data_IF_734075502154
#
_entry.id   IF_734075502154
#
_cell.length_a   1.000
_cell.length_b   1.000
_cell.length_c   1.000
_cell.angle_alpha   90.00
_cell.angle_beta   90.00
_cell.angle_gamma   90.00
#
_symmetry.space_group_name_H-M   'P 1'
#
loop_
_entity.id
_entity.type
_entity.pdbx_description
1 polymer ?
#
# COMPACT_ATOMS: atom_id res chain seq x y z
N UNK A 1 9.49 8.43 22.52
CA UNK A 1 8.63 8.80 20.74
C UNK A 1 8.88 10.41 21.09
N UNK A 2 9.06 11.19 19.50
CA UNK A 2 8.74 12.38 19.13
C UNK A 2 7.76 12.45 18.34
N UNK A 3 6.65 13.63 18.51
CA UNK A 3 5.51 13.12 17.53
C UNK A 3 6.07 15.48 17.19
N UNK A 4 5.35 14.84 15.90
CA UNK A 4 6.39 15.99 15.28
C UNK A 4 4.67 16.34 14.11
N UNK A 5 4.74 17.73 13.66
CA UNK A 5 3.74 17.99 12.96
C UNK A 5 3.84 18.86 11.93
N UNK A 6 3.52 18.17 10.50
CA UNK A 6 3.82 19.30 9.45
C UNK A 6 2.78 20.27 8.89
N UNK A 7 2.73 21.45 8.55
CA UNK A 7 1.47 22.09 7.50
C UNK A 7 1.15 21.35 6.36
N UNK A 8 0.10 21.37 6.34
CA UNK A 8 -0.66 20.92 4.94
C UNK A 8 -0.18 21.22 3.83
N UNK A 9 0.44 22.68 3.74
CA UNK A 9 1.00 23.43 2.21
C UNK A 9 2.47 22.66 2.34
N UNK A 10 3.03 22.00 2.68
CA UNK A 10 4.18 21.06 2.40
C UNK A 10 4.01 20.24 1.31
N UNK A 11 2.69 19.29 1.90
CA UNK A 11 2.36 18.53 0.37
C UNK A 11 2.02 18.66 -0.64
N UNK A 12 2.63 18.13 -1.86
CA UNK A 12 1.51 17.66 -3.16
C UNK A 12 0.59 17.11 -2.71
N UNK A 13 -0.59 17.58 -3.39
CA UNK A 13 -1.77 16.96 -3.43
C UNK A 13 -1.72 15.60 -4.05
N UNK A 14 -2.14 14.04 -3.97
CA UNK A 14 -2.28 13.30 -4.22
C UNK A 14 -0.85 12.47 -4.61
N UNK A 15 -0.05 12.75 -4.07
CA UNK A 15 1.13 12.16 -4.19
C UNK A 15 1.78 11.66 -2.35
N UNK A 16 1.85 10.14 -3.00
CA UNK A 16 2.61 9.76 -1.15
C UNK A 16 3.86 9.85 -1.50
N UNK A 17 4.35 9.83 -2.67
CA UNK A 17 6.23 9.81 -3.40
C UNK A 17 6.32 11.17 -2.25
N UNK A 18 6.01 12.87 -2.14
CA UNK A 18 6.13 13.32 -2.29
C UNK A 18 6.36 13.93 -0.82
N UNK A 19 4.86 13.15 0.17
CA UNK A 19 4.95 13.11 1.41
C UNK A 19 5.74 12.12 2.44
N UNK A 20 6.73 10.98 1.64
CA UNK A 20 7.54 10.21 2.09
C UNK A 20 8.86 10.71 1.59
N UNK A 21 9.00 11.69 0.30
CA UNK A 21 10.26 12.45 0.40
C UNK A 21 10.70 13.84 1.40
N UNK A 22 9.48 14.01 1.90
CA UNK A 22 9.29 15.37 2.77
C UNK A 22 9.49 15.03 4.31
N UNK A 23 9.31 13.50 4.55
CA UNK A 23 8.98 13.17 6.22
C UNK A 23 10.36 12.48 5.96
N UNK A 24 10.94 11.51 5.52
CA UNK A 24 11.61 9.87 6.03
C UNK A 24 13.12 10.27 4.94
N UNK A 25 12.93 11.64 4.00
CA UNK A 25 13.94 11.22 2.73
C UNK A 25 15.35 11.54 3.39
N UNK A 26 15.82 12.62 4.05
CA UNK A 26 17.17 12.70 4.72
C UNK A 26 17.04 12.22 6.67
N UNK A 27 16.29 12.63 6.82
CA UNK A 27 16.14 12.71 8.40
C UNK A 27 16.76 11.58 9.24
N UNK A 28 16.46 10.02 8.66
CA UNK A 28 17.36 8.61 9.21
C UNK A 28 18.72 8.37 9.08
N UNK A 29 19.24 9.12 8.36
CA UNK A 29 20.79 9.48 8.07
C UNK A 29 21.53 10.29 8.36
N UNK A 30 20.78 11.26 9.86
CA UNK A 30 21.43 11.92 10.45
C UNK A 30 22.65 11.20 11.49
N UNK A 31 23.58 11.75 11.37
CA UNK A 31 24.76 11.35 12.40
C UNK A 31 24.43 11.31 13.92
N UNK A 32 24.19 12.58 14.27
CA UNK A 32 23.59 12.40 15.37
C UNK A 32 22.38 11.95 16.06
N UNK A 33 21.99 11.04 15.33
CA UNK A 33 20.64 9.51 15.44
C UNK A 33 21.55 8.44 15.46
N UNK A 34 21.30 7.38 16.76
CA UNK A 34 21.88 6.00 16.38
C UNK A 34 20.63 5.20 15.88
N UNK A 35 19.71 5.50 15.68
CA UNK A 35 18.71 4.90 15.20
C UNK A 35 17.18 5.86 14.99
N UNK A 36 16.66 5.50 14.48
CA UNK A 36 15.29 6.60 13.89
C UNK A 36 14.52 5.35 13.28
N UNK A 37 12.83 5.32 13.53
CA UNK A 37 11.42 4.59 12.97
C UNK A 37 10.79 5.41 13.13
N UNK A 38 9.64 5.37 12.13
CA UNK A 38 8.74 5.99 12.12
C UNK A 38 7.36 4.92 12.01
N UNK A 39 6.92 5.44 13.45
CA UNK A 39 5.95 4.08 13.85
C UNK A 39 4.32 4.44 13.24
N UNK A 40 3.90 5.77 13.23
CA UNK A 40 2.75 6.22 12.80
C UNK A 40 2.71 7.74 12.15
N UNK A 41 1.09 7.37 10.92
CA UNK A 41 1.34 8.91 10.28
C UNK A 41 -0.11 9.48 10.45
N UNK A 42 -0.61 10.44 10.84
CA UNK A 42 -1.90 10.86 10.92
C UNK A 42 -2.09 11.47 9.78
N UNK A 43 -2.99 11.01 8.50
CA UNK A 43 -2.98 11.76 7.65
C UNK A 43 -4.59 12.40 7.65
N UNK A 44 -4.47 14.03 7.45
CA UNK A 44 -5.99 14.83 7.98
C UNK A 44 -7.02 14.43 6.80
N UNK A 45 -7.57 14.92 6.60
CA UNK A 45 -8.98 14.22 5.68
C UNK A 45 -8.97 15.38 4.91
N UNK A 46 -8.60 16.70 4.77
CA UNK A 46 -8.44 17.43 3.71
C UNK A 46 -7.34 16.82 2.50
N UNK A 47 -6.00 16.55 2.94
CA UNK A 47 -4.92 15.93 2.52
C UNK A 47 -5.52 14.48 1.82
N UNK A 48 -6.43 13.26 2.66
CA UNK A 48 -7.10 12.26 2.09
C UNK A 48 -7.61 12.13 1.44
N UNK A 49 -8.41 13.20 0.92
CA UNK A 49 -9.44 13.39 -0.18
C UNK A 49 -9.02 14.11 -1.59
N UNK A 50 -7.37 14.64 -1.08
CA UNK A 50 -6.68 14.59 -2.54
C UNK A 50 -6.50 12.99 -3.56
N UNK A 51 -6.38 11.90 -2.72
CA UNK A 51 -6.70 10.88 -3.79
C UNK A 51 -7.13 10.06 -4.08
N UNK A 52 -7.55 9.77 -5.04
CA UNK A 52 -8.59 8.57 -5.59
C UNK A 52 -8.63 7.22 -4.51
N UNK A 53 -7.59 6.45 -3.95
CA UNK A 53 -7.99 5.54 -3.14
C UNK A 53 -7.72 4.42 -3.87
N UNK A 54 -8.33 3.28 -3.00
CA UNK A 54 -8.74 2.24 -3.91
C UNK A 54 -9.77 2.11 -4.69
N UNK A 55 -9.53 1.45 -6.41
CA UNK A 55 -10.85 1.40 -7.21
C UNK A 55 -12.01 1.06 -7.45
N UNK A 56 -12.02 0.05 -5.69
CA UNK A 56 -13.28 -0.20 -6.45
C UNK A 56 -13.41 -0.55 -4.47
N UNK A 57 -12.70 -1.07 -3.64
CA UNK A 57 -12.63 -1.35 -2.31
C UNK A 57 -13.22 -2.91 -1.89
N UNK A 58 -13.74 -2.85 -0.36
CA UNK A 58 -13.88 -4.59 -0.13
C UNK A 58 -15.17 -4.73 -0.13
N UNK A 59 -16.26 -3.43 0.12
CA UNK A 59 -17.74 -3.57 -0.96
C UNK A 59 -17.91 -4.15 -2.42
N UNK A 60 -18.07 -3.08 -3.30
CA UNK A 60 -17.88 -3.30 -4.79
C UNK A 60 -17.27 -4.72 -4.83
N UNK A 61 -15.92 -4.83 -4.49
CA UNK A 61 -15.05 -6.17 -4.91
C UNK A 61 -15.62 -7.54 -5.01
N UNK A 62 -16.89 -7.15 -3.40
CA UNK A 62 -17.72 -8.43 -2.73
C UNK A 62 -18.65 -8.89 -3.73
N UNK A 63 -19.59 -7.81 -4.33
CA UNK A 63 -20.38 -7.33 -5.29
C UNK A 63 -20.61 -7.63 -6.51
N UNK A 64 -19.19 -7.32 -7.22
CA UNK A 64 -18.61 -7.95 -8.73
C UNK A 64 -18.56 -9.51 -8.64
N UNK A 65 -17.96 -10.04 -7.69
CA UNK A 65 -17.81 -11.59 -7.48
C UNK A 65 -18.90 -12.24 -7.23
N UNK A 66 -19.64 -11.47 -6.49
CA UNK A 66 -21.17 -12.31 -5.75
C UNK A 66 -20.16 -13.48 -4.77
N UNK A 67 -19.36 -12.62 -3.85
CA UNK A 67 -19.31 -13.48 -2.52
C UNK A 67 -19.32 -13.40 -1.16
N UNK A 68 -20.25 -13.33 -0.23
CA UNK A 68 -20.50 -13.00 0.69
C UNK A 68 -20.57 -13.88 1.70
N UNK A 69 -19.90 -13.03 3.24
CA UNK A 69 -20.02 -14.34 4.50
C UNK A 69 -18.60 -15.15 4.83
N UNK A 70 -17.89 -15.11 3.92
CA UNK A 70 -16.26 -16.39 4.17
C UNK A 70 -15.09 -15.28 3.17
N UNK A 71 -14.15 -15.52 3.93
CA UNK A 71 -13.01 -14.98 3.21
C UNK A 71 -12.55 -15.57 2.50
N UNK A 72 -11.99 -14.78 1.13
CA UNK A 72 -11.93 -15.19 -0.28
C UNK A 72 -10.64 -16.42 -0.18
N UNK A 73 -10.22 -17.32 -0.97
CA UNK A 73 -9.30 -18.17 -1.30
C UNK A 73 -8.71 -17.81 -2.46
N UNK A 74 -7.13 -17.79 -2.60
CA UNK A 74 -6.24 -17.42 -3.14
C UNK A 74 -5.25 -18.43 -3.43
N UNK A 75 -4.20 -18.87 -4.60
CA UNK A 75 -3.16 -19.58 -4.81
C UNK A 75 -2.23 -18.79 -5.21
N UNK A 76 -0.88 -18.70 -4.90
CA UNK A 76 0.25 -18.10 -6.26
C UNK A 76 0.51 -19.83 -6.65
N UNK A 77 0.64 -20.15 -7.68
CA UNK A 77 1.39 -20.72 -8.78
C UNK A 77 2.77 -20.82 -8.44
N UNK A 78 3.52 -22.34 -8.37
CA UNK A 78 4.73 -22.95 -8.10
C UNK A 78 5.22 -23.67 -8.98
N UNK A 79 6.28 -23.73 -9.45
CA UNK A 79 7.32 -22.77 -9.13
C UNK A 79 6.99 -21.26 -9.38
N UNK A 80 7.58 -20.00 -9.54
CA UNK A 80 7.62 -19.04 -8.68
C UNK A 80 7.95 -18.60 -10.28
N UNK A 81 9.37 -19.31 -11.45
CA UNK A 81 9.86 -19.02 -12.48
C UNK A 81 10.12 -20.01 -13.48
N UNK A 82 9.96 -20.35 -14.35
CA UNK A 82 10.19 -21.43 -15.17
C UNK A 82 8.79 -22.43 -15.64
N UNK A 83 7.90 -21.94 -15.46
CA UNK A 83 6.98 -22.56 -16.38
C UNK A 83 6.13 -21.94 -17.58
N UNK A 84 6.26 -22.49 -18.35
CA UNK A 84 5.56 -22.11 -19.65
C UNK A 84 4.60 -21.76 -19.40
N UNK A 85 3.58 -20.69 -20.35
CA UNK A 85 2.65 -20.07 -20.18
C UNK A 85 1.50 -21.26 -20.27
N UNK A 86 1.52 -22.23 -21.14
CA UNK A 86 0.41 -23.40 -21.23
C UNK A 86 0.86 -24.46 -19.82
N UNK A 87 1.83 -24.53 -19.11
CA UNK A 87 2.03 -25.35 -17.91
C UNK A 87 1.43 -24.43 -16.72
N UNK A 88 1.70 -23.43 -16.95
CA UNK A 88 1.27 -22.05 -15.90
C UNK A 88 -0.36 -22.48 -15.90
N UNK A 89 -0.91 -21.99 -17.11
CA UNK A 89 -2.52 -21.97 -17.21
C UNK A 89 -3.00 -23.53 -16.85
N UNK A 90 -2.32 -24.75 -17.10
CA UNK A 90 -3.18 -25.94 -16.52
C UNK A 90 -3.03 -25.89 -14.41
N UNK A 91 -1.46 -25.33 -14.56
CA UNK A 91 -1.77 -25.11 -12.87
C UNK A 91 -3.00 -24.89 -12.34
N UNK A 92 -3.09 -22.81 -13.05
CA UNK A 92 -4.09 -21.90 -12.74
C UNK A 92 -5.76 -23.09 -12.70
N UNK A 93 -5.65 -23.77 -13.71
CA UNK A 93 -7.48 -24.77 -14.06
C UNK A 93 -7.30 -25.66 -13.04
N UNK A 94 -6.21 -26.24 -12.70
CA UNK A 94 -6.36 -27.56 -11.31
C UNK A 94 -6.42 -26.84 -9.63
N UNK A 95 -6.37 -25.25 -9.72
CA UNK A 95 -6.56 -25.16 -8.44
C UNK A 95 -7.71 -24.62 -7.99
#
# INVERSE_FOLDING_TARGET
IAYIAYPLDLFEEGSVTNMFTSIVGNVFGFKALRALRLEDLRIPPAYAKTFQGPPHGIQAERDKLNKYGRPLLGCTIKPKLGLSAKNYGRACYEC
#
